data_IF_641166555452
#
_entry.id   IF_641166555452
#
_cell.length_a   1.000
_cell.length_b   1.000
_cell.length_c   1.000
_cell.angle_alpha   90.00
_cell.angle_beta   90.00
_cell.angle_gamma   90.00
#
_symmetry.space_group_name_H-M   'P 1'
#
loop_
_entity.id
_entity.type
_entity.pdbx_description
1 polymer ?
#
# COMPACT_ATOMS: atom_id res chain seq x y z
N UNK A 1 -16.82 -1.25 47.45
CA UNK A 1 -16.72 -2.60 46.83
C UNK A 1 -17.68 -2.89 45.56
N UNK A 2 -18.55 -1.04 45.97
CA UNK A 2 -19.42 -1.55 44.53
C UNK A 2 -18.70 -0.86 43.31
N UNK A 3 -17.49 -0.42 43.10
CA UNK A 3 -16.75 0.26 41.90
C UNK A 3 -16.02 -0.86 40.99
N UNK A 4 -15.47 -1.70 41.58
CA UNK A 4 -15.06 -2.80 39.98
C UNK A 4 -16.03 -3.37 39.16
N UNK A 5 -17.13 -3.65 39.98
CA UNK A 5 -17.89 -4.48 39.12
C UNK A 5 -18.71 -3.46 38.22
N UNK A 6 -19.02 -2.50 38.23
CA UNK A 6 -19.29 -1.39 37.36
C UNK A 6 -18.61 -1.55 36.03
N UNK A 7 -17.36 -1.47 36.74
CA UNK A 7 -15.99 -1.18 35.22
C UNK A 7 -16.32 -2.58 34.62
N UNK A 8 -16.52 -3.94 35.21
CA UNK A 8 -16.09 -4.68 34.55
C UNK A 8 -16.88 -4.80 33.60
N UNK A 9 -18.74 -4.79 34.11
CA UNK A 9 -19.78 -4.69 33.04
C UNK A 9 -20.09 -3.18 32.56
N UNK A 10 -19.53 -2.81 32.44
CA UNK A 10 -19.05 -1.71 31.44
C UNK A 10 -18.40 -2.07 30.25
N UNK A 11 -17.19 -2.35 30.51
CA UNK A 11 -16.26 -3.18 29.69
C UNK A 11 -16.38 -4.59 28.73
N UNK A 12 -17.67 -5.38 29.39
CA UNK A 12 -18.48 -6.16 28.86
C UNK A 12 -19.24 -6.02 27.78
N UNK A 13 -20.46 -4.60 28.48
CA UNK A 13 -21.32 -4.13 27.21
C UNK A 13 -20.71 -3.30 26.31
N UNK A 14 -19.12 -3.07 26.36
CA UNK A 14 -18.55 -2.03 24.98
C UNK A 14 -17.95 -3.06 24.15
N UNK A 15 -17.73 -4.28 24.57
CA UNK A 15 -17.29 -5.16 23.79
C UNK A 15 -17.74 -5.45 22.21
N UNK A 16 -16.99 -4.69 21.32
CA UNK A 16 -17.57 -4.67 19.83
C UNK A 16 -16.68 -5.71 19.67
N UNK A 17 -17.47 -6.64 18.57
CA UNK A 17 -16.98 -8.25 17.81
C UNK A 17 -15.97 -7.44 16.80
N UNK A 18 -14.85 -7.66 16.89
CA UNK A 18 -13.88 -7.76 15.79
C UNK A 18 -14.17 -8.49 14.70
N UNK A 19 -14.58 -8.38 13.57
CA UNK A 19 -14.92 -9.17 12.35
C UNK A 19 -13.42 -8.45 11.63
N UNK A 20 -13.34 -9.84 11.10
CA UNK A 20 -11.70 -9.97 10.12
C UNK A 20 -12.15 -9.32 9.23
N UNK A 21 -10.85 -9.23 8.05
CA UNK A 21 -11.00 -8.22 6.64
C UNK A 21 -11.73 -9.76 6.37
N UNK A 22 -12.14 -9.11 4.65
CA UNK A 22 -12.97 -10.35 4.02
C UNK A 22 -12.70 -10.62 2.66
N UNK A 23 -13.10 -12.07 2.15
CA UNK A 23 -12.93 -11.80 0.65
C UNK A 23 -11.57 -12.25 -0.04
N UNK A 24 -10.62 -11.74 -0.78
CA UNK A 24 -9.29 -12.50 -0.42
C UNK A 24 -8.00 -11.57 -0.58
N UNK A 25 -8.17 -10.76 0.59
CA UNK A 25 -7.21 -10.18 1.40
C UNK A 25 -6.02 -10.48 0.75
N UNK A 26 -5.03 -11.31 0.37
CA UNK A 26 -3.74 -12.06 -0.10
C UNK A 26 -3.04 -11.03 -0.29
N UNK A 27 -1.88 -10.43 0.15
CA UNK A 27 -0.94 -9.09 -0.50
C UNK A 27 0.47 -9.41 0.75
N UNK A 28 1.03 -9.03 -0.13
CA UNK A 28 2.57 -8.56 0.70
C UNK A 28 2.95 -7.96 0.59
N UNK A 29 3.61 -7.38 1.51
CA UNK A 29 4.11 -5.44 1.59
C UNK A 29 3.15 -4.69 1.33
N UNK A 30 1.85 -4.41 1.79
CA UNK A 30 0.81 -3.81 0.53
C UNK A 30 1.06 -2.28 1.45
N UNK A 31 1.20 -1.62 0.04
CA UNK A 31 1.10 0.35 0.30
C UNK A 31 0.17 0.70 1.15
N UNK A 32 0.32 2.12 1.76
CA UNK A 32 -1.04 2.88 2.39
C UNK A 32 -1.72 2.66 1.68
N UNK A 33 -3.17 2.71 2.46
CA UNK A 33 -4.51 2.33 1.39
C UNK A 33 -4.83 4.24 0.86
N UNK A 34 -4.87 4.11 -0.16
CA UNK A 34 -5.78 5.27 -0.94
C UNK A 34 -7.29 4.92 -1.01
N UNK A 35 -7.95 6.23 -1.02
CA UNK A 35 -9.29 6.39 -1.63
C UNK A 35 -9.01 6.66 -3.26
N UNK A 36 -10.33 6.48 -3.99
CA UNK A 36 -10.57 6.62 -5.09
C UNK A 36 -11.21 6.64 -5.38
N UNK A 37 -12.43 7.86 -5.88
CA UNK A 37 -13.84 7.79 -6.28
C UNK A 37 -14.91 6.50 -5.28
N UNK A 38 -14.36 6.92 -4.47
CA UNK A 38 -15.44 5.80 -3.11
C UNK A 38 -14.84 4.85 -2.86
N UNK A 39 -13.62 4.20 -3.44
CA UNK A 39 -12.86 2.94 -3.32
C UNK A 39 -11.63 3.51 -2.73
N UNK A 40 -11.72 1.76 -2.36
CA UNK A 40 -9.89 1.80 -1.24
C UNK A 40 -9.17 0.99 -2.30
N UNK A 41 -7.77 1.29 -2.51
CA UNK A 41 -6.74 0.47 -3.33
C UNK A 41 -5.88 0.53 -2.42
N UNK A 42 -4.87 -0.94 -2.31
CA UNK A 42 -3.94 -0.92 -2.24
C UNK A 42 -3.00 -1.83 -2.92
N UNK A 43 -1.43 -1.92 -2.94
CA UNK A 43 -0.61 -2.07 -3.84
C UNK A 43 0.43 -3.10 -3.06
N UNK A 44 0.91 -4.20 -3.80
CA UNK A 44 1.86 -5.26 -2.93
C UNK A 44 2.79 -5.59 -3.78
N UNK A 45 4.35 -6.09 -3.28
CA UNK A 45 4.98 -6.56 -3.71
C UNK A 45 4.06 -7.38 -4.96
N UNK A 46 4.97 -7.46 -6.24
CA UNK A 46 4.50 -8.23 -7.06
C UNK A 46 3.96 -7.36 -8.06
N UNK A 47 2.80 -7.47 -9.00
CA UNK A 47 2.29 -6.45 -10.12
C UNK A 47 0.79 -6.73 -9.43
N UNK A 48 -0.01 -5.30 -9.62
CA UNK A 48 -1.13 -5.56 -9.40
C UNK A 48 -1.67 -5.13 -7.57
N UNK A 49 -2.57 -5.66 -7.05
CA UNK A 49 -2.97 -4.38 -6.12
C UNK A 49 -4.36 -5.28 -5.94
N UNK A 50 -4.89 -4.71 -4.59
CA UNK A 50 -6.74 -4.81 -4.17
C UNK A 50 -7.22 -3.81 -4.61
N UNK A 51 -8.61 -3.69 -4.33
CA UNK A 51 -9.81 -3.29 -4.43
C UNK A 51 -10.59 -3.26 -3.31
N UNK A 52 -11.39 -2.74 -2.79
CA UNK A 52 -12.72 -2.49 -1.64
C UNK A 52 -13.43 -1.53 -2.65
N UNK A 53 -14.60 -1.83 -1.94
CA UNK A 53 -15.80 -0.82 -2.08
C UNK A 53 -15.97 -0.75 -0.96
N UNK A 54 -15.69 -1.16 0.58
CA UNK A 54 -15.77 -0.68 1.91
C UNK A 54 -15.15 -0.47 2.31
N UNK A 55 -13.66 -1.11 2.29
CA UNK A 55 -12.70 -0.70 3.27
C UNK A 55 -12.55 -2.28 3.56
N UNK A 56 -13.32 -3.38 4.14
CA UNK A 56 -13.18 -4.14 4.05
C UNK A 56 -13.12 -6.08 3.74
N UNK A 57 -14.14 -5.64 2.69
CA UNK A 57 -14.02 -6.99 1.39
C UNK A 57 -13.43 -6.58 0.41
N UNK A 58 -12.38 -7.11 0.90
CA UNK A 58 -10.80 -6.84 -0.50
C UNK A 58 -10.69 -7.83 -2.03
N UNK A 59 -10.73 -7.46 -2.93
CA UNK A 59 -10.36 -8.48 -4.27
C UNK A 59 -9.41 -8.03 -5.01
N UNK A 60 -8.86 -8.47 -5.71
CA UNK A 60 -8.08 -8.76 -6.80
C UNK A 60 -8.90 -7.22 -8.03
N UNK A 61 -7.97 -6.62 -8.35
CA UNK A 61 -8.41 -5.71 -9.50
C UNK A 61 -7.53 -4.32 -9.60
N UNK A 62 -6.70 -3.90 -8.41
CA UNK A 62 -5.65 -2.57 -8.40
C UNK A 62 -5.00 -3.19 -9.58
N UNK A 63 -4.69 -2.08 -10.34
CA UNK A 63 -3.47 -2.48 -11.57
C UNK A 63 -2.46 -1.06 -11.16
N UNK A 64 -1.03 -1.96 -10.80
CA UNK A 64 -0.02 -1.01 -11.00
C UNK A 64 0.86 -1.95 -11.80
N UNK A 65 1.75 -1.30 -12.78
CA UNK A 65 2.68 -1.79 -13.43
C UNK A 65 4.15 -1.72 -12.33
N UNK A 66 5.42 -2.00 -13.52
CA UNK A 66 6.39 -1.94 -13.09
C UNK A 66 7.23 -3.34 -12.31
N UNK A 67 6.21 -4.31 -11.46
CA UNK A 67 7.01 -5.10 -10.50
C UNK A 67 7.31 -5.06 -9.60
N UNK A 68 8.42 -5.67 -8.79
CA UNK A 68 9.36 -5.54 -7.68
C UNK A 68 8.62 -5.28 -6.38
N UNK A 69 9.15 -4.92 -5.50
CA UNK A 69 8.85 -4.94 -3.77
C UNK A 69 8.25 -3.62 -3.24
N UNK A 70 7.56 -4.05 -2.13
CA UNK A 70 7.21 -2.72 -1.05
C UNK A 70 6.76 -1.41 -1.56
N UNK A 71 5.48 -1.61 -2.79
CA UNK A 71 5.06 -0.35 -3.19
C UNK A 71 4.44 0.77 -2.04
N UNK A 72 4.30 1.71 -1.74
CA UNK A 72 3.61 2.73 -1.27
C UNK A 72 3.04 3.78 -1.78
N UNK A 73 1.94 4.40 -1.61
CA UNK A 73 0.81 5.25 -2.62
C UNK A 73 0.56 6.65 -1.47
N UNK A 74 0.51 7.71 -2.22
CA UNK A 74 0.07 8.89 -1.57
C UNK A 74 -0.97 9.85 -2.78
N UNK A 75 -1.79 10.81 -2.52
CA UNK A 75 -2.61 11.26 -3.28
C UNK A 75 -2.06 12.57 -2.74
N UNK A 76 -1.33 13.46 -3.90
CA UNK A 76 -1.19 14.89 -3.78
C UNK A 76 -1.91 15.46 -5.27
N UNK A 77 -2.47 16.29 -4.14
CA UNK A 77 -3.71 16.70 -5.35
C UNK A 77 -4.92 16.05 -6.21
N UNK A 78 -4.52 16.33 -7.25
CA UNK A 78 -5.66 15.35 -8.24
C UNK A 78 -4.66 14.14 -8.61
N UNK A 79 -3.93 13.48 -8.51
CA UNK A 79 -2.89 12.89 -8.63
C UNK A 79 -2.17 11.82 -7.26
N UNK A 80 -1.86 10.45 -7.97
CA UNK A 80 -1.67 9.44 -6.79
C UNK A 80 -0.26 8.94 -7.81
N UNK A 81 1.01 9.34 -6.16
CA UNK A 81 2.16 8.91 -6.39
C UNK A 81 2.26 7.68 -6.06
N UNK A 82 3.20 6.56 -6.84
CA UNK A 82 3.38 5.54 -6.36
C UNK A 82 4.44 5.10 -6.43
N UNK A 83 5.56 4.89 -4.94
CA UNK A 83 6.84 4.15 -5.25
C UNK A 83 6.91 2.93 -4.94
N UNK A 84 7.83 2.12 -5.54
CA UNK A 84 7.95 1.21 -5.73
C UNK A 84 9.90 0.57 -5.92
N UNK A 85 9.91 -0.55 -5.20
CA UNK A 85 11.53 -1.02 -5.11
C UNK A 85 11.48 -2.15 -6.16
N UNK A 86 12.26 -1.62 -7.50
CA UNK A 86 12.21 -2.60 -8.83
C UNK A 86 13.35 -3.81 -8.28
N UNK A 87 14.48 -3.40 -7.78
CA UNK A 87 15.74 -4.37 -7.80
C UNK A 87 15.81 -3.74 -5.93
N UNK A 88 17.16 -4.88 -5.85
CA UNK A 88 17.16 -4.82 -3.98
C UNK A 88 17.46 -6.41 -3.78
N UNK A 89 17.92 -6.17 -2.10
CA UNK A 89 18.53 -7.51 -1.47
C UNK A 89 17.67 -8.59 -1.03
N UNK A 90 16.49 -8.08 -1.15
CA UNK A 90 15.44 -9.43 -0.87
C UNK A 90 15.00 -10.15 -1.83
N UNK A 91 15.36 -9.57 -3.30
CA UNK A 91 15.31 -10.20 -4.64
C UNK A 91 16.08 -11.04 -5.15
N UNK A 92 17.33 -10.34 -5.00
CA UNK A 92 18.42 -10.94 -5.44
C UNK A 92 19.52 -11.27 -4.55
N UNK A 93 19.52 -10.98 -3.23
CA UNK A 93 20.54 -11.16 -2.30
C UNK A 93 21.66 -10.07 -2.23
N UNK A 94 21.38 -8.76 -2.43
CA UNK A 94 22.94 -7.85 -2.21
C UNK A 94 22.03 -6.91 -2.31
N UNK A 95 22.75 -5.46 -2.23
CA UNK A 95 22.32 -4.21 -1.71
C UNK A 95 22.09 -3.07 -2.76
N UNK A 96 21.84 -3.64 -4.06
CA UNK A 96 22.23 -3.22 -5.54
C UNK A 96 20.07 -2.35 -5.40
N UNK A 97 19.36 -1.45 -4.78
CA UNK A 97 18.45 -1.24 -4.55
C UNK A 97 18.42 0.06 -6.00
N UNK A 98 16.86 -0.38 -6.41
CA UNK A 98 16.60 1.08 -6.98
C UNK A 98 14.76 1.35 -6.55
N UNK A 99 14.63 2.41 -6.38
CA UNK A 99 13.41 3.17 -5.68
C UNK A 99 12.73 3.77 -6.61
N UNK A 100 11.78 3.74 -7.53
CA UNK A 100 11.20 4.09 -8.96
C UNK A 100 9.78 4.72 -8.00
N UNK A 101 9.32 5.71 -9.20
CA UNK A 101 8.19 6.46 -8.43
C UNK A 101 7.70 6.74 -9.95
N UNK A 102 5.93 6.71 -10.15
CA UNK A 102 5.16 6.82 -11.12
C UNK A 102 4.14 7.62 -10.50
N UNK A 103 3.47 8.18 -11.52
CA UNK A 103 1.96 9.35 -11.23
C UNK A 103 1.07 8.56 -12.18
N UNK A 104 -0.04 8.74 -11.20
CA UNK A 104 -1.42 8.20 -12.23
C UNK A 104 -2.72 9.51 -11.33
N UNK A 105 -3.31 9.74 -12.66
CA UNK A 105 -4.38 10.84 -12.08
C UNK A 105 -5.54 10.21 -11.21
N UNK A 106 -5.76 8.69 -11.51
CA UNK A 106 -6.87 7.68 -10.98
C UNK A 106 -6.06 5.99 -10.82
N UNK A 107 -7.05 5.68 -9.79
CA UNK A 107 -6.54 4.11 -9.50
C UNK A 107 -7.89 3.48 -10.46
N UNK A 108 -8.62 3.98 -10.27
CA UNK A 108 -9.82 3.13 -11.31
C UNK A 108 -9.36 2.40 -12.40
N UNK A 109 -9.48 1.43 -13.58
CA UNK A 109 -8.61 1.22 -14.42
C UNK A 109 -9.60 1.18 -15.35
N UNK A 110 -10.74 1.50 -15.25
CA UNK A 110 -12.29 1.82 -15.96
C UNK A 110 -12.34 3.09 -16.30
N UNK A 111 -11.17 4.26 -15.69
CA UNK A 111 -11.40 5.66 -16.45
C UNK A 111 -10.99 5.91 -17.38
N UNK A 112 -11.37 6.75 -18.38
CA UNK A 112 -10.67 6.89 -19.44
C UNK A 112 -8.91 7.83 -19.27
N UNK A 113 -8.88 8.39 -17.81
CA UNK A 113 -7.74 9.31 -17.63
C UNK A 113 -6.75 7.96 -16.81
N UNK A 114 -7.32 6.75 -16.48
CA UNK A 114 -5.87 5.66 -15.88
C UNK A 114 -4.85 5.65 -17.23
N UNK A 115 -3.86 6.08 -16.87
CA UNK A 115 -2.56 5.99 -17.48
C UNK A 115 -1.55 6.25 -16.05
N UNK A 116 -0.84 5.21 -15.93
CA UNK A 116 0.70 5.66 -15.16
C UNK A 116 1.71 6.24 -16.42
N UNK A 117 2.65 7.04 -15.43
CA UNK A 117 3.39 7.76 -16.45
C UNK A 117 4.63 6.66 -16.28
N UNK A 118 5.77 7.35 -17.69
CA UNK A 118 7.08 6.36 -17.07
C UNK A 118 7.52 6.29 -15.85
N UNK A 119 8.17 5.19 -15.73
CA UNK A 119 8.66 5.12 -14.01
C UNK A 119 9.98 6.14 -13.80
N UNK A 120 10.17 7.09 -12.74
CA UNK A 120 11.42 7.90 -12.58
C UNK A 120 12.06 7.06 -11.16
N UNK A 121 13.56 7.03 -11.32
CA UNK A 121 13.84 6.71 -10.12
C UNK A 121 14.47 7.97 -9.66
N UNK A 122 14.15 7.52 -8.01
CA UNK A 122 14.46 8.57 -6.92
C UNK A 122 15.67 8.21 -6.09
N UNK A 123 16.32 7.00 -5.80
CA UNK A 123 16.96 6.47 -5.12
C UNK A 123 17.69 5.43 -5.61
N UNK A 124 18.77 4.89 -5.56
CA UNK A 124 18.82 3.68 -6.00
C UNK A 124 20.61 3.34 -4.58
N UNK A 125 20.90 2.32 -4.85
CA UNK A 125 22.07 2.03 -3.67
C UNK A 125 22.86 0.92 -4.79
N UNK A 126 24.00 0.42 -4.52
CA UNK A 126 25.30 -0.50 -4.51
C UNK A 126 25.38 -1.06 -3.91
N UNK A 127 26.10 -2.18 -4.30
CA UNK A 127 26.20 -3.90 -3.77
C UNK A 127 26.49 -3.56 -2.15
N UNK A 128 27.45 -2.54 -1.86
CA UNK A 128 28.89 -2.39 -1.15
C UNK A 128 28.35 -1.45 0.35
N UNK A 129 27.07 -0.68 -0.21
CA UNK A 129 26.99 0.88 0.65
C UNK A 129 25.91 -0.09 1.89
N UNK A 130 26.20 1.06 3.03
CA UNK A 130 25.66 0.75 4.30
C UNK A 130 24.18 0.85 4.05
N UNK A 131 23.51 1.23 3.22
CA UNK A 131 22.06 1.09 3.15
C UNK A 131 21.34 0.55 1.56
N UNK A 132 20.46 -0.06 1.87
CA UNK A 132 19.80 -0.93 0.80
C UNK A 132 18.47 0.22 0.55
N UNK A 133 18.28 0.66 -1.15
CA UNK A 133 17.38 1.52 -1.86
C UNK A 133 16.02 0.57 -1.83
N UNK A 134 15.53 0.09 -1.14
CA UNK A 134 14.02 -0.46 -0.85
C UNK A 134 13.47 0.06 0.03
N UNK A 135 11.95 -0.48 0.12
CA UNK A 135 10.85 0.29 1.09
C UNK A 135 10.45 1.44 1.54
N UNK A 136 10.79 2.30 0.60
CA UNK A 136 10.05 3.75 0.53
C UNK A 136 8.64 4.04 0.94
N UNK A 137 8.47 4.58 2.28
CA UNK A 137 7.51 4.97 2.59
C UNK A 137 7.24 6.31 2.17
N UNK A 138 6.20 7.14 1.73
CA UNK A 138 5.71 8.48 1.56
C UNK A 138 4.68 9.32 2.42
N UNK A 139 5.13 10.52 2.38
CA UNK A 139 4.65 11.35 4.02
C UNK A 139 4.80 12.94 3.30
N UNK A 140 3.43 13.25 3.82
CA UNK A 140 3.51 15.06 3.61
C UNK A 140 3.87 15.63 4.67
N UNK A 141 4.81 17.09 4.73
CA UNK A 141 4.88 17.99 6.06
C UNK A 141 4.07 18.37 6.61
#
# INVERSE_FOLDING_TARGET
VLIPGMMILMSVLTSEKAIAQVGTPYIHDPSTIMECDGKYYTFGTGRGGLISNDGWTWNDGGVRPGGGAAPDAIKIGDRYLIAYSATGGGLGGGHAGRVLTMWNKTLNPNSPDFAYTEPVEVAHSLDDEDCDAIDAGLLLD
#
